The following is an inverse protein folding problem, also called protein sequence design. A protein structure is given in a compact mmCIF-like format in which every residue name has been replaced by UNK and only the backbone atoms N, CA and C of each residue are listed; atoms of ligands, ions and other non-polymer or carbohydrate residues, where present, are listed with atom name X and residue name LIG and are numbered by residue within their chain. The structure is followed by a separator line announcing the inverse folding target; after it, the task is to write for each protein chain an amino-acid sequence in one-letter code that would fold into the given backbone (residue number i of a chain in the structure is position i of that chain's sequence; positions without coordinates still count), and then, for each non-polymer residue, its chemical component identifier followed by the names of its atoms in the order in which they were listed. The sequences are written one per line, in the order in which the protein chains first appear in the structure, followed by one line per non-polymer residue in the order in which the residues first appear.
data_IF_533808052613
#
_entry.id   IF_533808052613
#
_cell.length_a   1.000
_cell.length_b   1.000
_cell.length_c   1.000
_cell.angle_alpha   90.00
_cell.angle_beta   90.00
_cell.angle_gamma   90.00
#
_symmetry.space_group_name_H-M   'P 1'
#
loop_
_entity.id
_entity.type
_entity.pdbx_description
1 polymer ?
#
# COMPACT_ATOMS: atom_id res chain seq x y z
N UNK A 1 -12.02 -15.57 12.88
CA UNK A 1 -11.41 -16.96 12.78
C UNK A 1 -12.14 -17.24 11.51
N UNK A 2 -12.87 -17.78 11.24
CA UNK A 2 -13.37 -18.23 9.39
C UNK A 2 -13.25 -17.40 8.25
N UNK A 3 -12.53 -16.25 8.44
CA UNK A 3 -12.27 -15.20 7.44
C UNK A 3 -10.24 -15.87 7.37
N UNK A 4 -9.90 -15.64 8.43
CA UNK A 4 -8.23 -15.97 8.89
C UNK A 4 -8.04 -17.31 8.00
N UNK A 5 -9.05 -18.40 8.35
CA UNK A 5 -8.86 -19.32 8.11
C UNK A 5 -8.82 -19.98 6.44
N UNK A 6 -9.90 -19.11 6.07
CA UNK A 6 -9.72 -19.19 4.53
C UNK A 6 -8.66 -17.96 3.51
N UNK A 7 -8.62 -17.02 4.12
CA UNK A 7 -7.35 -16.07 4.31
C UNK A 7 -6.23 -17.23 4.35
N UNK A 8 -5.86 -17.72 4.78
CA UNK A 8 -4.88 -18.53 4.83
C UNK A 8 -4.70 -20.00 3.73
N UNK A 9 -5.75 -20.09 3.75
CA UNK A 9 -6.04 -21.27 2.30
C UNK A 9 -6.06 -20.60 1.04
N UNK A 10 -6.38 -19.21 0.91
CA UNK A 10 -6.00 -18.44 -0.25
C UNK A 10 -4.83 -18.23 -0.24
N UNK A 11 -3.65 -17.80 0.53
CA UNK A 11 -2.51 -17.39 0.95
C UNK A 11 -1.91 -18.72 -0.25
N UNK A 12 -1.86 -20.18 0.32
CA UNK A 12 -1.26 -21.08 0.36
C UNK A 12 -1.40 -21.40 -1.00
N UNK A 13 -2.65 -21.44 -1.84
CA UNK A 13 -3.00 -21.62 -2.93
C UNK A 13 -2.06 -20.38 -3.70
N UNK A 14 -2.40 -19.29 -3.64
CA UNK A 14 -1.46 -17.97 -4.58
C UNK A 14 -0.12 -18.27 -4.34
N UNK A 15 0.54 -18.76 -3.11
CA UNK A 15 2.04 -19.37 -3.23
C UNK A 15 1.86 -20.48 -4.36
N UNK A 16 1.43 -21.36 -4.20
CA UNK A 16 1.49 -22.73 -5.24
C UNK A 16 1.03 -22.24 -6.48
N UNK A 17 0.33 -21.34 -7.04
CA UNK A 17 -0.29 -20.51 -8.62
C UNK A 17 1.49 -20.03 -8.94
N UNK A 18 1.73 -18.89 -8.03
CA UNK A 18 2.72 -17.87 -8.26
C UNK A 18 2.06 -17.32 -9.11
N UNK A 19 2.62 -15.85 -9.31
CA UNK A 19 2.32 -14.93 -10.21
C UNK A 19 3.11 -14.80 -11.74
N UNK A 20 2.64 -15.45 -12.82
CA UNK A 20 3.81 -15.77 -13.95
C UNK A 20 4.87 -14.69 -13.97
N UNK A 21 5.70 -15.03 -14.25
CA UNK A 21 6.72 -14.13 -13.95
C UNK A 21 7.43 -14.20 -15.15
N UNK A 22 8.70 -13.34 -16.50
CA UNK A 22 9.25 -13.53 -17.36
C UNK A 22 10.59 -12.93 -16.75
N UNK A 23 11.71 -13.77 -16.07
CA UNK A 23 12.81 -14.09 -15.89
C UNK A 23 13.83 -12.76 -16.92
N UNK A 24 13.78 -13.24 -17.67
CA UNK A 24 14.62 -12.23 -18.96
C UNK A 24 14.40 -11.29 -18.88
N UNK A 25 12.97 -10.94 -19.52
CA UNK A 25 12.78 -9.41 -19.24
C UNK A 25 12.98 -8.68 -17.88
N UNK A 26 12.94 -9.35 -16.81
CA UNK A 26 13.35 -8.70 -15.48
C UNK A 26 14.69 -8.61 -15.72
N UNK A 27 15.52 -9.76 -15.91
CA UNK A 27 17.38 -9.25 -15.84
C UNK A 27 17.28 -8.33 -16.98
N UNK A 28 16.90 -8.18 -18.37
CA UNK A 28 16.83 -7.15 -19.36
C UNK A 28 16.63 -6.01 -18.56
N UNK A 29 15.42 -5.19 -17.78
CA UNK A 29 15.26 -4.47 -16.99
C UNK A 29 16.32 -3.59 -15.71
N UNK A 30 16.91 -5.21 -15.55
CA UNK A 30 18.35 -4.96 -14.12
C UNK A 30 19.47 -4.43 -14.79
N UNK A 31 19.81 -4.91 -16.11
CA UNK A 31 21.20 -4.54 -16.92
C UNK A 31 20.61 -3.11 -17.68
N UNK A 32 19.28 -2.58 -18.02
CA UNK A 32 18.79 -1.51 -18.53
C UNK A 32 19.15 0.20 -17.54
N UNK A 33 18.18 -0.57 -16.11
CA UNK A 33 18.81 0.60 -15.10
C UNK A 33 19.88 0.17 -14.25
N UNK A 34 20.73 -0.57 -14.01
CA UNK A 34 21.67 -0.70 -13.04
C UNK A 34 23.07 -0.70 -13.95
N UNK A 35 23.00 -1.28 -15.22
CA UNK A 35 24.00 -1.27 -15.90
C UNK A 35 24.84 -2.37 -15.69
N UNK A 36 25.66 -2.80 -16.39
CA UNK A 36 26.75 -4.47 -15.99
C UNK A 36 27.05 -4.96 -14.87
N UNK A 37 26.88 -6.06 -14.62
CA UNK A 37 27.29 -6.53 -13.07
C UNK A 37 28.81 -6.40 -13.70
N UNK A 38 29.82 -5.98 -12.46
CA UNK A 38 31.28 -6.54 -12.53
C UNK A 38 31.26 -7.89 -12.06
N UNK A 39 32.47 -8.36 -12.76
CA UNK A 39 32.27 -10.04 -12.18
C UNK A 39 32.80 -10.10 -10.69
N UNK A 40 31.40 -10.30 -10.22
CA UNK A 40 31.54 -11.06 -8.36
C UNK A 40 30.25 -10.58 -7.88
N UNK A 41 31.11 -9.88 -6.63
CA UNK A 41 29.82 -9.46 -5.66
C UNK A 41 29.49 -7.82 -5.46
N UNK A 42 30.45 -7.05 -6.41
CA UNK A 42 30.48 -5.52 -6.80
C UNK A 42 28.86 -4.89 -6.74
N UNK A 43 28.99 -3.71 -6.43
CA UNK A 43 27.58 -3.04 -6.79
C UNK A 43 27.51 -2.61 -8.53
N UNK A 44 26.53 -2.35 -8.74
CA UNK A 44 26.27 -2.27 -10.57
C UNK A 44 27.01 -1.25 -10.78
N UNK A 45 27.28 -0.99 -12.05
CA UNK A 45 27.81 0.23 -12.84
C UNK A 45 27.76 1.15 -12.72
N UNK A 46 26.40 1.18 -12.68
CA UNK A 46 25.37 2.91 -12.64
C UNK A 46 25.43 3.38 -11.39
N UNK A 47 25.23 2.11 -10.25
CA UNK A 47 25.21 2.66 -8.70
C UNK A 47 27.01 2.93 -8.64
N UNK A 48 27.84 2.99 -9.06
CA UNK A 48 29.46 3.10 -8.46
C UNK A 48 29.22 4.14 -9.15
N UNK A 49 29.31 4.95 -10.67
CA UNK A 49 28.93 5.87 -11.11
C UNK A 49 27.88 7.34 -10.18
N UNK A 50 27.23 6.78 -9.94
CA UNK A 50 26.42 7.76 -9.16
C UNK A 50 27.02 7.92 -8.03
N UNK A 51 27.53 7.32 -7.13
CA UNK A 51 28.46 7.22 -5.92
C UNK A 51 29.32 8.06 -5.96
N UNK A 52 30.32 8.04 -7.04
CA UNK A 52 31.37 9.34 -7.62
C UNK A 52 30.59 10.57 -7.70
N UNK A 53 29.99 10.70 -8.65
CA UNK A 53 29.36 11.62 -8.62
C UNK A 53 28.81 12.53 -7.56
N UNK A 54 27.83 11.71 -6.59
CA UNK A 54 27.09 11.98 -5.61
C UNK A 54 28.99 12.69 -4.73
N UNK A 55 30.06 12.20 -4.45
CA UNK A 55 31.25 12.41 -3.90
C UNK A 55 31.90 13.19 -4.54
N UNK A 56 32.04 13.48 -5.79
CA UNK A 56 32.76 14.77 -6.72
C UNK A 56 31.54 16.16 -6.18
N UNK A 57 30.48 16.30 -5.71
CA UNK A 57 29.47 17.43 -6.04
C UNK A 57 29.99 17.83 -4.46
N UNK A 58 30.77 17.26 -3.38
CA UNK A 58 31.04 17.61 -2.30
C UNK A 58 32.69 18.15 -2.33
N UNK A 59 33.17 17.98 -3.35
CA UNK A 59 34.49 18.68 -4.12
C UNK A 59 35.32 17.18 -3.61
N UNK A 60 36.65 18.38 -4.65
CA UNK A 60 37.94 17.36 -4.57
C UNK A 60 38.05 16.48 -3.48
N UNK A 61 38.63 15.38 -3.36
CA UNK A 61 38.76 14.76 -2.47
C UNK A 61 37.81 13.81 -0.92
N UNK A 62 36.42 14.19 -1.49
CA UNK A 62 35.54 13.77 -0.79
C UNK A 62 35.33 12.32 -1.35
N UNK A 63 34.81 11.62 0.04
CA UNK A 63 33.93 10.39 -0.47
C UNK A 63 33.05 9.66 0.40
N UNK A 64 32.04 10.03 -0.20
CA UNK A 64 30.78 9.85 0.10
C UNK A 64 30.15 8.30 -0.25
N UNK A 65 29.52 7.71 1.06
CA UNK A 65 28.56 6.32 0.60
C UNK A 65 27.60 6.53 1.02
N UNK A 66 26.38 6.74 -0.51
CA UNK A 66 24.92 7.32 -0.73
C UNK A 66 23.83 6.38 0.20
N UNK A 67 24.50 5.14 0.56
CA UNK A 67 23.68 3.94 1.04
C UNK A 67 23.82 4.13 2.19
N UNK A 68 24.46 4.67 2.97
CA UNK A 68 24.64 5.13 4.44
C UNK A 68 23.94 6.58 5.16
N UNK A 69 22.51 6.52 5.59
CA UNK A 69 21.93 8.02 5.44
C UNK A 69 23.15 8.71 6.67
N UNK A 70 23.96 8.40 7.42
CA UNK A 70 24.56 8.98 8.51
C UNK A 70 26.01 9.78 7.75
N UNK A 71 26.20 8.50 6.77
CA UNK A 71 27.35 9.47 5.64
C UNK A 71 26.98 10.71 5.17
N UNK A 72 25.88 10.39 4.16
CA UNK A 72 25.12 11.54 3.55
C UNK A 72 24.86 12.92 4.22
N UNK A 73 24.60 12.45 5.68
CA UNK A 73 23.71 14.05 6.86
C UNK A 73 25.11 14.74 7.03
N UNK A 74 26.47 14.05 7.43
CA UNK A 74 27.55 14.36 7.96
C UNK A 74 28.18 15.18 6.42
N UNK A 75 28.26 14.63 5.36
CA UNK A 75 28.52 15.04 4.18
C UNK A 75 27.94 16.92 3.99
N UNK A 76 26.63 16.73 3.91
CA UNK A 76 25.51 17.95 4.09
C UNK A 76 25.87 18.80 4.78
N UNK A 77 26.13 18.26 6.39
CA UNK A 77 26.62 19.43 7.26
C UNK A 77 28.16 19.97 7.41
N UNK A 78 29.39 19.45 6.41
CA UNK A 78 30.34 19.63 6.45
C UNK A 78 30.09 20.96 5.40
N UNK A 79 29.16 20.57 4.40
CA UNK A 79 28.93 21.62 3.30
C UNK A 79 28.05 22.93 4.17
N UNK A 80 27.44 22.82 4.91
CA UNK A 80 27.16 23.76 6.14
C UNK A 80 25.63 23.72 5.86
N UNK A 81 25.11 22.46 5.43
CA UNK A 81 23.50 22.38 5.44
C UNK A 81 23.32 21.52 6.26
N UNK A 82 22.26 21.83 6.92
CA UNK A 82 21.50 20.84 8.48
C UNK A 82 20.73 19.61 7.66
N UNK A 83 20.48 18.66 7.85
CA UNK A 83 19.43 17.51 7.12
C UNK A 83 19.53 16.85 8.36
N UNK A 84 18.08 16.63 8.88
CA UNK A 84 17.28 15.80 9.79
C UNK A 84 17.45 14.48 9.71
N UNK A 85 17.00 14.31 8.10
CA UNK A 85 17.06 12.86 7.41
C UNK A 85 17.16 13.07 6.09
N UNK A 86 17.87 11.74 5.34
CA UNK A 86 17.96 11.75 4.05
C UNK A 86 16.37 11.63 2.79
N UNK A 87 15.58 11.47 3.55
CA UNK A 87 13.97 11.35 2.72
C UNK A 87 13.68 12.29 1.73
N UNK A 88 13.36 12.14 1.24
CA UNK A 88 13.03 12.33 -0.69
C UNK A 88 12.67 14.15 -0.37
N UNK A 89 11.67 14.19 0.40
CA UNK A 89 11.39 15.52 -0.01
C UNK A 89 12.32 16.49 0.91
N UNK A 90 12.96 16.09 2.10
CA UNK A 90 13.44 16.68 3.02
C UNK A 90 15.07 17.04 1.95
N UNK A 91 15.45 16.09 0.72
CA UNK A 91 16.55 16.31 0.39
C UNK A 91 16.26 17.51 -1.12
N UNK A 92 15.01 17.46 -1.74
CA UNK A 92 14.15 18.09 -2.45
C UNK A 92 14.44 19.50 -1.90
N UNK A 93 14.55 20.10 -0.86
CA UNK A 93 14.85 21.83 -0.38
C UNK A 93 16.34 22.02 -0.03
N UNK A 94 16.75 21.36 -0.42
CA UNK A 94 18.09 21.75 -0.32
C UNK A 94 18.69 22.30 -2.04
N UNK A 95 19.46 23.06 -2.44
CA UNK A 95 19.58 23.43 -3.33
C UNK A 95 21.57 22.85 -2.80
N UNK A 96 21.81 21.91 -3.60
CA UNK A 96 22.97 21.23 -3.28
C UNK A 96 23.36 20.11 -4.97
N UNK A 97 24.22 20.49 -5.78
CA UNK A 97 24.78 19.56 -6.88
C UNK A 97 24.78 18.03 -6.63
N UNK A 98 24.57 17.38 -5.28
CA UNK A 98 24.83 16.28 -4.74
C UNK A 98 23.02 15.53 -4.92
N UNK A 99 22.39 16.48 -4.78
CA UNK A 99 21.02 16.41 -4.62
C UNK A 99 20.42 15.41 -5.49
N UNK A 100 20.52 15.70 -6.71
CA UNK A 100 20.05 14.66 -7.61
C UNK A 100 20.38 13.67 -7.99
N UNK A 101 21.94 13.40 -8.16
CA UNK A 101 22.28 11.96 -7.97
C UNK A 101 21.99 11.22 -7.11
N UNK A 102 22.15 12.00 -5.74
CA UNK A 102 22.51 11.26 -4.62
C UNK A 102 20.42 10.25 -4.78
N UNK A 103 19.52 10.96 -4.97
CA UNK A 103 17.84 10.56 -5.17
C UNK A 103 17.96 9.62 -6.30
N UNK A 104 18.79 9.81 -7.67
CA UNK A 104 19.08 8.63 -8.45
C UNK A 104 19.16 7.75 -8.11
N UNK A 105 20.49 7.75 -7.28
CA UNK A 105 20.97 6.43 -6.52
C UNK A 105 20.18 6.13 -5.50
N UNK A 106 19.63 6.57 -4.53
CA UNK A 106 18.48 5.84 -3.86
C UNK A 106 17.54 5.26 -4.39
N UNK A 107 16.88 5.93 -5.42
CA UNK A 107 16.35 5.23 -6.07
C UNK A 107 16.56 3.50 -7.15
N UNK A 108 17.76 3.87 -7.54
CA UNK A 108 18.02 2.63 -8.22
C UNK A 108 18.86 1.52 -7.44
N UNK A 109 19.34 1.69 -6.03
CA UNK A 109 19.90 1.22 -4.88
C UNK A 109 18.70 0.64 -4.25
N UNK A 110 17.68 0.92 -3.98
CA UNK A 110 16.12 0.39 -3.74
C UNK A 110 15.66 -0.81 -4.34
N UNK A 111 15.69 -0.48 -6.22
CA UNK A 111 15.53 -1.50 -6.83
C UNK A 111 16.64 -2.53 -7.08
N UNK A 112 17.72 -2.41 -6.54
CA UNK A 112 19.30 -3.44 -6.83
C UNK A 112 18.89 -4.28 -5.60
N UNK A 113 18.57 -4.09 -4.32
CA UNK A 113 18.08 -4.75 -3.05
C UNK A 113 17.15 -5.27 -2.68
N UNK A 114 16.11 -4.88 -3.38
CA UNK A 114 14.91 -5.35 -3.24
C UNK A 114 14.02 -6.07 -4.06
N UNK A 115 14.66 -5.55 -5.10
CA UNK A 115 14.11 -6.73 -6.63
C UNK A 115 15.46 -7.01 -7.87
N UNK A 116 16.39 -6.75 -7.27
CA UNK A 116 17.51 -7.06 -7.94
C UNK A 116 17.93 -8.55 -8.17
N UNK A 117 19.08 -8.81 -8.81
CA UNK A 117 19.59 -10.67 -9.32
C UNK A 117 19.23 -11.06 -8.25
N UNK A 118 19.28 -11.03 -6.91
CA UNK A 118 19.52 -11.82 -6.02
C UNK A 118 17.83 -12.28 -5.43
N UNK A 119 17.03 -11.60 -5.25
CA UNK A 119 15.51 -11.11 -5.24
C UNK A 119 15.09 -12.62 -6.42
N UNK A 120 15.90 -11.71 -7.83
CA UNK A 120 15.13 -12.87 -8.58
C UNK A 120 15.48 -14.38 -8.98
N UNK A 121 16.71 -14.38 -8.05
CA UNK A 121 17.10 -16.38 -7.83
C UNK A 121 16.37 -16.30 -6.81
N UNK A 122 16.38 -15.76 -5.74
CA UNK A 122 15.00 -16.75 -4.58
C UNK A 122 13.69 -16.53 -4.88
N UNK A 123 13.24 -15.28 -5.26
CA UNK A 123 11.48 -15.27 -5.31
C UNK A 123 11.07 -16.05 -6.60
N UNK A 124 11.58 -15.96 -7.71
CA UNK A 124 11.23 -16.75 -8.81
C UNK A 124 12.20 -18.11 -9.14
N UNK A 125 10.98 -18.96 -10.48
CA UNK A 125 11.33 -20.32 -10.08
C UNK A 125 10.10 -20.55 -11.20
N UNK A 126 10.75 -21.27 -12.00
CA UNK A 126 9.99 -21.93 -13.17
C UNK A 126 9.18 -20.95 -14.02
N UNK A 127 9.28 -19.53 -14.14
CA UNK A 127 8.29 -18.75 -14.81
C UNK A 127 7.24 -18.27 -13.76
N UNK A 128 7.37 -18.44 -12.41
CA UNK A 128 6.57 -18.09 -11.54
C UNK A 128 7.07 -17.53 -10.23
N UNK A 129 6.36 -16.12 -9.60
CA UNK A 129 6.85 -15.33 -8.33
C UNK A 129 5.99 -15.95 -7.43
N UNK A 130 7.08 -16.51 -6.86
CA UNK A 130 6.39 -17.12 -5.39
C UNK A 130 6.51 -16.29 -3.88
N UNK A 131 5.38 -15.57 -3.86
CA UNK A 131 5.43 -15.12 -2.80
C UNK A 131 4.97 -15.88 -1.62
N UNK A 132 5.41 -15.97 -0.43
CA UNK A 132 5.56 -16.32 1.18
C UNK A 132 4.16 -15.03 1.81
N UNK A 133 3.29 -15.32 1.94
CA UNK A 133 2.23 -14.42 2.17
C UNK A 133 1.71 -14.57 4.00
N UNK A 134 1.41 -13.79 4.54
CA UNK A 134 1.36 -13.99 6.01
C UNK A 134 -0.32 -13.14 6.05
N UNK A 135 -1.06 -13.65 5.96
CA UNK A 135 -2.46 -13.31 6.76
C UNK A 135 -2.67 -13.30 8.11
N UNK A 136 -2.66 -11.50 8.82
CA UNK A 136 -2.83 -11.10 9.74
C UNK A 136 -1.64 -10.98 10.36
N UNK A 137 -0.46 -10.57 9.33
CA UNK A 137 0.78 -10.18 9.77
C UNK A 137 0.75 -9.09 10.58
N UNK A 138 0.02 -8.15 10.29
CA UNK A 138 0.15 -6.85 10.89
C UNK A 138 -0.66 -6.59 11.42
N UNK A 139 -0.74 -5.86 13.16
CA UNK A 139 -1.81 -5.77 13.79
C UNK A 139 -3.27 -5.17 13.42
N UNK A 140 -3.29 -5.09 12.12
CA UNK A 140 -4.23 -4.40 11.75
C UNK A 140 -5.27 -5.24 10.93
N UNK A 141 -4.16 -6.52 10.59
CA UNK A 141 -5.13 -7.84 10.09
C UNK A 141 -4.58 -7.81 8.66
N UNK A 142 -3.95 -6.88 8.27
CA UNK A 142 -3.19 -6.72 6.74
C UNK A 142 -2.60 -8.01 6.76
N UNK A 143 -2.46 -8.32 5.50
CA UNK A 143 -1.08 -9.30 5.39
C UNK A 143 0.17 -8.68 5.02
N UNK A 144 1.22 -9.75 6.06
CA UNK A 144 2.09 -9.17 6.05
C UNK A 144 3.13 -9.94 4.53
N UNK A 145 4.56 -10.36 3.85
CA UNK A 145 4.80 -11.26 3.34
C UNK A 145 6.26 -11.26 3.96
N UNK A 146 7.08 -13.07 4.04
CA UNK A 146 8.24 -13.12 3.80
C UNK A 146 9.16 -12.88 3.16
N UNK A 147 10.26 -12.04 3.50
CA UNK A 147 11.62 -12.25 2.36
C UNK A 147 11.08 -11.79 0.73
N UNK A 148 9.86 -11.91 0.21
CA UNK A 148 10.02 -11.34 -1.36
C UNK A 148 9.37 -10.33 -1.92
N UNK A 149 8.86 -9.42 -0.71
CA UNK A 149 8.96 -7.99 -1.27
C UNK A 149 7.47 -7.76 -2.24
N UNK A 150 6.20 -9.33 -2.02
CA UNK A 150 5.28 -9.59 -2.76
C UNK A 150 4.20 -8.44 -2.64
N UNK A 151 4.42 -7.76 -1.63
CA UNK A 151 3.09 -6.58 -1.42
C UNK A 151 3.66 -5.01 -2.02
N UNK A 152 4.75 -5.37 -3.03
CA UNK A 152 4.88 -3.91 -3.20
C UNK A 152 5.44 -4.02 -4.89
N UNK A 153 5.23 -4.87 -5.56
CA UNK A 153 5.97 -5.16 -7.22
C UNK A 153 5.86 -3.54 -7.88
N UNK A 154 7.50 -2.98 -7.81
CA UNK A 154 7.29 -1.37 -8.58
C UNK A 154 6.94 -1.23 -9.99
N UNK A 155 6.40 -0.58 -10.18
CA UNK A 155 5.82 -0.03 -11.71
C UNK A 155 6.83 -0.37 -12.55
N UNK A 156 8.05 -0.01 -12.36
CA UNK A 156 9.75 -0.82 -13.02
C UNK A 156 9.39 -2.04 -13.39
N UNK A 157 9.38 -2.82 -12.38
CA UNK A 157 9.18 -4.38 -12.48
C UNK A 157 8.21 -5.25 -12.85
N UNK A 158 6.99 -4.41 -12.96
CA UNK A 158 5.61 -4.93 -13.11
C UNK A 158 5.68 -5.30 -14.97
N UNK A 159 6.90 -5.19 -15.68
CA UNK A 159 7.33 -5.52 -17.09
C UNK A 159 7.08 -6.78 -17.20
N UNK A 160 7.89 -7.43 -16.07
CA UNK A 160 8.27 -8.73 -15.71
C UNK A 160 7.38 -9.92 -15.54
N UNK A 161 5.86 -9.50 -14.98
CA UNK A 161 4.48 -9.69 -14.87
C UNK A 161 4.09 -9.95 -15.74
N UNK A 162 3.68 -11.48 -16.89
CA UNK A 162 3.36 -11.09 -17.91
C UNK A 162 2.53 -12.58 -18.00
N UNK A 163 1.12 -12.50 -18.45
CA UNK A 163 0.76 -13.67 -18.49
C UNK A 163 1.30 -14.92 -19.63
N UNK A 164 0.92 -16.30 -19.14
CA UNK A 164 1.12 -17.02 -20.12
C UNK A 164 0.88 -16.95 -21.78
N UNK A 165 0.94 -18.07 -22.42
CA UNK A 165 0.32 -17.79 -23.87
C UNK A 165 -0.79 -18.04 -23.47
N UNK A 166 -2.09 -17.28 -24.78
CA UNK A 166 -3.49 -17.83 -24.51
C UNK A 166 -3.98 -17.13 -22.99
N UNK A 167 -3.46 -16.77 -21.72
CA UNK A 167 -3.83 -16.22 -20.70
C UNK A 167 -4.20 -14.66 -20.67
N UNK A 168 -4.72 -14.11 -19.64
CA UNK A 168 -4.67 -12.66 -19.56
C UNK A 168 -4.42 -12.37 -17.64
N UNK A 169 -4.06 -11.57 -17.35
CA UNK A 169 -4.40 -10.93 -16.10
C UNK A 169 -5.30 -10.16 -16.04
N UNK A 170 -6.42 -10.38 -15.10
CA UNK A 170 -7.47 -9.78 -14.82
C UNK A 170 -6.95 -9.07 -13.46
N UNK A 171 -6.66 -7.55 -13.57
CA UNK A 171 -6.09 -7.02 -12.56
C UNK A 171 -7.24 -6.05 -11.84
N UNK A 172 -7.83 -5.84 -10.45
CA UNK A 172 -8.73 -5.71 -9.87
C UNK A 172 -8.31 -4.68 -8.42
N UNK A 173 -8.29 -3.30 -8.59
CA UNK A 173 -8.00 -2.54 -7.34
C UNK A 173 -9.28 -1.99 -6.83
N UNK A 174 -9.60 -2.15 -5.69
CA UNK A 174 -10.84 -1.79 -5.27
C UNK A 174 -10.39 -0.10 -5.11
N UNK A 175 -11.81 0.08 -5.31
CA UNK A 175 -11.85 2.12 -5.41
C UNK A 175 -12.11 2.89 -4.49
N UNK A 176 -10.93 3.49 -3.82
CA UNK A 176 -11.17 4.10 -2.30
C UNK A 176 -11.78 3.28 -1.33
N UNK A 177 -11.35 1.85 -0.71
CA UNK A 177 -11.53 1.08 0.07
C UNK A 177 -11.62 1.90 1.31
N UNK A 178 -10.90 2.27 2.19
CA UNK A 178 -10.99 2.63 3.58
C UNK A 178 -11.76 3.84 3.61
N UNK A 179 -12.01 5.00 2.79
CA UNK A 179 -13.45 5.36 2.79
C UNK A 179 -14.60 5.29 3.04
N UNK A 180 -14.74 3.88 2.32
CA UNK A 180 -16.23 3.27 1.88
C UNK A 180 -16.24 2.29 3.11
N UNK A 181 -15.48 1.91 3.72
CA UNK A 181 -14.85 1.01 5.00
C UNK A 181 -15.65 2.32 6.17
N UNK A 182 -15.01 3.16 6.22
CA UNK A 182 -15.63 4.33 6.95
C UNK A 182 -16.93 4.72 7.28
N UNK A 183 -17.67 4.73 5.94
CA UNK A 183 -18.83 5.38 5.78
C UNK A 183 -19.57 3.94 6.12
N UNK A 184 -19.29 2.91 5.70
CA UNK A 184 -20.04 1.58 6.59
C UNK A 184 -19.65 1.33 7.66
N UNK A 185 -18.62 1.47 8.62
CA UNK A 185 -18.59 0.95 9.93
C UNK A 185 -19.30 2.10 11.10
N UNK A 186 -19.20 3.64 10.48
CA UNK A 186 -19.26 4.82 11.02
C UNK A 186 -20.88 4.70 11.19
N UNK A 187 -21.74 4.75 9.82
CA UNK A 187 -22.75 4.63 9.35
C UNK A 187 -23.80 5.83 10.02
N UNK A 188 -22.49 6.62 9.13
CA UNK A 188 -22.82 8.18 8.47
C UNK A 188 -23.44 8.67 7.57
N UNK A 189 -24.81 8.45 7.58
CA UNK A 189 -25.71 8.56 6.18
C UNK A 189 -25.31 9.38 5.59
N UNK A 190 -24.68 10.67 5.56
CA UNK A 190 -24.27 11.23 4.42
C UNK A 190 -23.51 11.08 3.63
N UNK A 191 -22.35 10.18 4.54
CA UNK A 191 -21.08 9.51 3.95
C UNK A 191 -21.59 8.43 3.19
N UNK A 192 -22.38 7.65 3.75
CA UNK A 192 -22.88 6.57 2.98
C UNK A 192 -23.43 6.59 1.96
N UNK A 193 -24.44 7.79 1.50
CA UNK A 193 -24.93 8.37 0.59
C UNK A 193 -23.49 8.47 -0.18
N UNK A 194 -22.69 9.72 -0.34
CA UNK A 194 -21.65 9.65 -1.11
C UNK A 194 -21.07 8.22 -1.47
N UNK A 195 -20.89 7.35 -0.70
CA UNK A 195 -20.34 6.12 -0.93
C UNK A 195 -20.99 5.36 -2.01
N UNK A 196 -22.49 5.60 -1.59
CA UNK A 196 -23.50 4.74 -2.40
C UNK A 196 -23.47 5.13 -3.68
N UNK A 197 -23.08 6.41 -4.23
CA UNK A 197 -22.97 6.67 -5.57
C UNK A 197 -22.29 6.02 -6.57
N UNK A 198 -22.33 5.70 -7.60
CA UNK A 198 -21.66 5.53 -8.73
C UNK A 198 -20.62 6.09 -9.16
N UNK A 199 -19.49 5.99 -9.63
CA UNK A 199 -18.27 6.81 -9.77
C UNK A 199 -17.01 6.74 -8.60
N UNK A 200 -15.97 8.10 -8.68
CA UNK A 200 -15.49 8.50 -7.59
C UNK A 200 -15.72 9.53 -6.53
N UNK A 201 -15.43 8.74 -5.44
CA UNK A 201 -15.77 8.90 -4.05
C UNK A 201 -15.53 10.45 -3.91
N UNK A 202 -14.11 10.77 -3.61
CA UNK A 202 -13.71 11.98 -3.45
C UNK A 202 -14.32 13.22 -4.56
N UNK A 203 -14.78 12.98 -5.78
CA UNK A 203 -15.89 13.66 -6.83
C UNK A 203 -17.01 14.00 -6.00
N UNK A 204 -17.37 12.60 -5.70
CA UNK A 204 -19.04 12.63 -5.18
C UNK A 204 -19.12 13.73 -3.82
N UNK A 205 -18.14 13.68 -3.09
CA UNK A 205 -17.69 14.24 -1.81
C UNK A 205 -17.67 15.91 -2.01
N UNK A 206 -16.52 15.77 -2.97
CA UNK A 206 -16.67 17.64 -3.30
C UNK A 206 -17.51 18.13 -3.76
N UNK A 207 -18.53 17.74 -4.13
CA UNK A 207 -19.94 18.19 -4.63
C UNK A 207 -20.44 18.82 -3.63
N UNK A 208 -20.19 17.57 -2.88
CA UNK A 208 -21.41 17.96 -1.04
C UNK A 208 -20.95 18.75 -0.31
N UNK A 209 -19.80 19.38 -0.50
CA UNK A 209 -19.33 20.16 0.62
C UNK A 209 -17.62 20.96 0.21
N UNK A 210 -16.92 20.88 -0.95
CA UNK A 210 -15.72 21.20 -1.35
C UNK A 210 -15.82 22.09 -2.34
N UNK A 211 -17.21 22.65 -2.32
CA UNK A 211 -17.15 23.33 -3.73
C UNK A 211 -16.74 22.81 -5.13
N UNK A 212 -16.39 21.73 -4.97
CA UNK A 212 -16.41 20.79 -6.23
C UNK A 212 -15.04 20.54 -6.39
N UNK A 213 -14.37 20.82 -5.47
CA UNK A 213 -12.43 20.51 -4.98
C UNK A 213 -12.16 19.03 -4.66
N UNK A 214 -11.71 18.33 -5.69
CA UNK A 214 -12.03 16.70 -5.45
C UNK A 214 -10.67 16.58 -4.23
N UNK A 215 -9.37 17.59 -4.98
CA UNK A 215 -8.03 16.95 -3.69
C UNK A 215 -8.33 17.49 -2.08
N UNK A 216 -9.02 18.72 -2.23
CA UNK A 216 -9.67 19.34 -0.61
C UNK A 216 -10.21 18.20 -0.35
N UNK A 217 -11.04 17.50 -0.84
CA UNK A 217 -12.16 16.44 -0.18
C UNK A 217 -11.49 15.53 0.11
N UNK A 218 -10.11 15.03 -0.59
CA UNK A 218 -9.46 13.62 -0.48
C UNK A 218 -8.72 14.11 0.68
N UNK A 219 -8.02 14.83 0.94
CA UNK A 219 -6.95 15.40 1.95
C UNK A 219 -7.64 15.52 3.36
N UNK A 220 -8.93 16.32 2.93
CA UNK A 220 -10.06 16.21 4.35
C UNK A 220 -9.81 15.16 4.97
N UNK A 221 -10.70 13.86 3.96
CA UNK A 221 -11.33 12.10 4.29
C UNK A 221 -10.07 11.95 4.86
N UNK A 222 -8.76 11.69 4.49
CA UNK A 222 -7.89 10.82 4.71
C UNK A 222 -7.42 11.78 5.65
N UNK A 223 -7.13 13.23 5.83
CA UNK A 223 -6.99 13.59 7.28
C UNK A 223 -7.50 13.26 8.88
N UNK A 224 -9.04 12.66 8.20
CA UNK A 224 -9.89 12.65 9.75
C UNK A 224 -9.56 11.14 9.61
N UNK A 225 -9.36 10.33 8.68
CA UNK A 225 -8.59 8.80 9.26
C UNK A 225 -7.48 8.64 9.43
N UNK A 226 -6.40 9.49 9.26
CA UNK A 226 -5.18 9.11 9.32
C UNK A 226 -4.81 10.57 10.79
N UNK A 227 -5.69 11.22 11.18
CA UNK A 227 -5.58 12.29 12.08
C UNK A 227 -4.26 12.92 12.10
N UNK A 228 -3.84 13.12 10.54
CA UNK A 228 -3.19 14.24 10.43
C UNK A 228 -3.93 15.64 10.40
N UNK A 229 -3.18 16.62 10.87
CA UNK A 229 -3.80 17.86 11.50
C UNK A 229 -2.70 19.27 10.60
N UNK A 230 -2.52 18.62 9.70
CA UNK A 230 -1.13 19.96 9.62
C UNK A 230 -1.50 20.95 8.59
N UNK A 231 -1.40 22.17 8.54
CA UNK A 231 -2.08 22.81 7.29
C UNK A 231 -3.60 23.23 7.45
N UNK A 232 -4.33 23.30 6.52
CA UNK A 232 -5.80 23.64 6.33
C UNK A 232 -6.00 22.54 6.58
N UNK A 233 -6.23 21.52 7.15
CA UNK A 233 -6.13 20.35 8.12
C UNK A 233 -7.10 20.36 8.94
N UNK A 234 -7.24 21.56 9.60
CA UNK A 234 -7.91 21.90 10.98
C UNK A 234 -9.28 22.16 10.23
N UNK A 235 -9.37 23.11 9.42
CA UNK A 235 -10.86 23.92 8.36
C UNK A 235 -10.97 22.56 7.63
N UNK A 236 -10.48 21.76 7.44
CA UNK A 236 -10.89 20.99 6.17
C UNK A 236 -11.48 19.77 7.40
N UNK A 237 -11.05 19.21 8.20
CA UNK A 237 -11.51 18.52 9.48
C UNK A 237 -12.66 18.73 10.48
N UNK A 238 -13.14 20.85 10.38
CA UNK A 238 -14.07 21.10 10.99
C UNK A 238 -15.13 21.18 10.18
N UNK A 239 -14.79 21.33 9.09
CA UNK A 239 -16.36 21.58 7.72
C UNK A 239 -16.62 19.64 7.27
N UNK A 240 -15.77 18.84 7.51
CA UNK A 240 -16.17 17.56 7.50
C UNK A 240 -16.82 16.91 9.19
N UNK A 241 -16.30 17.14 10.10
CA UNK A 241 -17.22 16.84 11.14
C UNK A 241 -18.66 17.72 11.17
N UNK A 242 -19.18 18.61 10.98
CA UNK A 242 -20.29 19.16 10.46
C UNK A 242 -21.14 18.34 9.69
N UNK A 243 -20.22 17.94 8.43
CA UNK A 243 -21.22 17.40 7.29
C UNK A 243 -21.39 15.77 7.38
N UNK A 244 -20.39 15.40 8.09
CA UNK A 244 -20.01 13.68 9.10
C UNK A 244 -19.96 13.74 10.34
N UNK A 245 -20.79 14.07 10.91
CA UNK A 245 -20.54 13.86 12.34
C UNK A 245 -20.73 12.24 13.12
N UNK A 246 -21.04 11.40 12.42
CA UNK A 246 -20.89 10.20 13.02
C UNK A 246 -19.75 9.67 12.57
N UNK A 247 -19.50 9.84 10.95
CA UNK A 247 -18.35 9.34 10.70
C UNK A 247 -16.90 10.16 11.80
N UNK A 248 -16.94 11.22 11.59
CA UNK A 248 -15.83 11.35 12.28
C UNK A 248 -15.64 11.28 13.94
N UNK A 249 -16.98 11.18 14.49
CA UNK A 249 -17.34 10.92 16.04
C UNK A 249 -16.93 9.05 15.87
N UNK A 250 -16.83 8.49 15.31
CA UNK A 250 -16.19 7.43 15.29
C UNK A 250 -14.91 6.74 15.30
N UNK A 251 -13.80 8.02 14.30
CA UNK A 251 -12.75 7.39 14.25
C UNK A 251 -12.11 8.53 15.58
N UNK A 252 -13.00 9.30 16.07
CA UNK A 252 -12.14 10.35 17.56
C UNK A 252 -12.59 9.46 18.56
N UNK A 253 -13.67 8.57 18.54
CA UNK A 253 -14.10 7.50 19.95
C UNK A 253 -12.50 6.92 20.02
N UNK A 254 -12.27 5.90 18.44
CA UNK A 254 -11.31 5.68 18.51
C UNK A 254 -9.85 5.70 19.29
N UNK A 255 -9.96 7.13 18.90
CA UNK A 255 -8.31 7.62 19.52
C UNK A 255 -8.56 8.31 20.78
N UNK A 256 -9.64 8.75 21.47
CA UNK A 256 -9.93 8.85 22.73
C UNK A 256 -9.93 7.75 23.63
N UNK A 257 -10.27 6.46 22.89
CA UNK A 257 -10.38 5.32 23.74
C UNK A 257 -8.50 4.53 23.72
N UNK A 258 -8.06 4.61 22.41
CA UNK A 258 -6.62 4.51 22.73
C UNK A 258 -5.96 5.05 23.51
N UNK A 259 -6.13 6.54 23.53
CA UNK A 259 -5.47 7.75 24.79
C UNK A 259 -5.39 7.07 25.84
N UNK A 260 -6.85 6.72 26.33
CA UNK A 260 -6.98 5.84 27.42
C UNK A 260 -6.72 5.23 27.95
N UNK A 261 -6.16 4.35 27.27
CA UNK A 261 -6.04 2.48 27.17
C UNK A 261 -7.06 1.91 27.20
N UNK A 262 -7.79 2.25 27.13
CA UNK A 262 -9.39 1.36 26.09
C UNK A 262 -9.13 0.01 25.42
N UNK A 263 -9.72 -0.88 25.11
CA UNK A 263 -9.58 -1.66 23.70
C UNK A 263 -10.08 -0.92 23.04
N UNK A 264 -10.22 -0.94 21.99
CA UNK A 264 -10.14 -0.85 20.57
C UNK A 264 -10.57 -2.29 19.30
N UNK A 265 -11.37 -1.86 19.05
CA UNK A 265 -11.64 -3.00 17.87
C UNK A 265 -12.19 -2.90 16.25
N UNK A 266 -11.64 -3.31 15.56
CA UNK A 266 -12.15 -3.12 13.99
C UNK A 266 -13.93 -4.36 14.39
N UNK A 267 -14.34 -3.84 13.20
CA UNK A 267 -15.90 -4.35 13.03
C UNK A 267 -16.40 -5.63 13.22
N UNK A 268 -15.70 -6.11 12.65
CA UNK A 268 -15.50 -7.90 12.87
C UNK A 268 -14.79 -8.20 14.11
N UNK A 269 -14.39 -7.56 15.13
CA UNK A 269 -14.31 -7.65 16.79
C UNK A 269 -12.29 -8.08 16.33
N UNK A 270 -11.35 -7.81 15.90
CA UNK A 270 -10.15 -7.68 16.02
C UNK A 270 -9.65 -6.81 16.75
N UNK A 271 -8.47 -7.36 18.15
CA UNK A 271 -8.56 -6.30 19.10
C UNK A 271 -7.20 -5.68 18.87
N UNK A 272 -7.03 -4.24 18.72
CA UNK A 272 -5.82 -3.63 18.83
C UNK A 272 -4.82 -3.91 19.98
N UNK A 273 -3.28 -4.32 19.43
CA UNK A 273 -2.74 -4.61 20.68
C UNK A 273 -2.41 -3.68 21.40
N UNK A 274 -1.88 -3.90 22.96
CA UNK A 274 -1.42 -3.10 23.72
C UNK A 274 -0.32 -2.28 23.33
N UNK A 275 -0.28 -0.79 24.12
CA UNK A 275 0.77 -0.09 23.44
C UNK A 275 1.98 -1.09 23.81
N UNK A 276 2.87 -1.47 23.15
CA UNK A 276 4.42 -1.91 23.11
C UNK A 276 4.63 -3.80 22.78
N UNK A 277 3.18 -3.66 22.32
CA UNK A 277 3.09 -5.34 22.05
C UNK A 277 4.49 -5.75 21.08
N UNK A 278 4.45 -5.10 20.12
CA UNK A 278 5.15 -5.10 18.92
C UNK A 278 6.20 -4.11 18.48
N UNK A 279 7.35 -4.40 18.75
CA UNK A 279 8.47 -3.41 17.90
C UNK A 279 8.22 -3.69 16.25
N UNK A 280 7.92 -4.53 15.60
CA UNK A 280 7.93 -4.80 14.04
C UNK A 280 5.88 -4.71 13.88
N UNK A 281 6.16 -3.87 12.60
CA UNK A 281 4.47 -3.22 11.95
C UNK A 281 3.89 -2.50 12.25
N UNK A 282 4.45 -1.41 12.59
CA UNK A 282 3.73 -0.33 12.38
C UNK A 282 3.97 -0.03 10.53
N UNK A 283 2.62 -0.43 10.14
CA UNK A 283 2.25 -0.23 8.40
C UNK A 283 3.27 1.41 8.13
N UNK A 284 3.95 0.89 7.05
CA UNK A 284 4.74 1.79 5.92
C UNK A 284 3.81 3.26 6.19
N UNK A 285 2.43 3.10 6.00
CA UNK A 285 1.97 4.26 5.56
C UNK A 285 1.99 5.23 6.71
N UNK A 286 2.08 5.00 8.01
CA UNK A 286 2.13 5.46 9.34
C UNK A 286 3.45 6.37 9.28
N UNK A 287 3.69 7.63 8.46
CA UNK A 287 4.52 8.14 8.34
C UNK A 287 5.28 9.10 9.14
N UNK A 288 4.91 8.77 10.77
CA UNK A 288 5.35 9.44 12.47
C UNK A 288 5.80 8.07 12.52
N UNK A 289 6.82 7.62 12.62
CA UNK A 289 7.57 6.27 13.32
C UNK A 289 7.54 6.67 15.18
N UNK A 290 7.04 5.95 15.83
CA UNK A 290 7.27 6.49 17.45
C UNK A 290 8.66 6.92 18.37
N UNK A 291 8.74 7.94 17.74
CA UNK A 291 9.52 8.87 18.33
C UNK A 291 9.69 8.76 20.17
N UNK A 292 10.56 8.07 20.48
CA UNK A 292 11.02 7.72 21.67
C UNK A 292 10.10 8.24 22.83
N UNK A 293 9.43 8.18 22.82
CA UNK A 293 8.00 8.92 24.28
C UNK A 293 8.02 7.46 25.38
N UNK A 294 8.36 8.24 26.38
CA UNK A 294 8.13 7.51 27.68
C UNK A 294 6.89 7.08 27.59
N UNK A 295 6.48 5.62 28.00
CA UNK A 295 5.36 4.79 28.42
C UNK A 295 4.31 5.91 29.37
N UNK A 296 3.33 6.11 29.56
CA UNK A 296 3.05 7.16 30.05
C UNK A 296 2.91 8.70 29.99
N UNK A 297 3.53 9.01 29.18
CA UNK A 297 3.89 10.39 28.67
C UNK A 297 2.42 10.82 27.78
N UNK A 298 1.86 11.81 27.74
CA UNK A 298 0.81 12.76 27.23
C UNK A 298 1.58 12.19 25.30
N UNK A 299 2.39 12.24 24.70
CA UNK A 299 3.58 12.30 23.97
C UNK A 299 3.13 10.99 23.23
N UNK A 300 3.05 9.65 24.32
CA UNK A 300 2.87 8.19 23.72
C UNK A 300 1.43 7.98 23.71
N UNK A 301 0.58 8.77 24.98
CA UNK A 301 -1.36 8.86 24.93
C UNK A 301 -1.73 9.45 23.53
N UNK A 302 -0.92 10.48 22.79
CA UNK A 302 -1.28 11.45 21.28
C UNK A 302 -0.82 10.12 20.40
N UNK A 303 0.25 9.20 20.37
CA UNK A 303 0.63 8.66 19.27
C UNK A 303 -0.53 7.18 19.33
N UNK A 304 -0.69 6.49 20.40
CA UNK A 304 -1.81 6.08 20.67
C UNK A 304 -3.20 6.00 20.04
N UNK A 305 -3.46 7.50 20.48
CA UNK A 305 -4.64 7.58 19.71
C UNK A 305 -4.48 8.04 18.39
N UNK A 306 -3.77 8.21 17.48
CA UNK A 306 -3.46 8.12 16.01
C UNK A 306 -3.32 6.98 15.28
N UNK A 307 -2.53 6.18 16.39
CA UNK A 307 -2.82 4.52 16.00
C UNK A 307 -4.23 3.85 15.75
N UNK A 308 -4.73 4.10 16.93
CA UNK A 308 -6.17 3.74 17.16
C UNK A 308 -7.08 3.77 16.26
N UNK A 309 -7.00 5.01 16.18
CA UNK A 309 -8.22 6.35 14.98
C UNK A 309 -8.15 5.49 13.32
N UNK A 310 -6.41 4.97 13.03
CA UNK A 310 -6.27 4.39 11.60
C UNK A 310 -6.77 2.94 12.05
N UNK A 311 -6.05 1.89 13.12
CA UNK A 311 -6.85 0.49 13.00
C UNK A 311 -8.31 0.48 12.77
N UNK A 312 -8.86 0.76 13.32
CA UNK A 312 -10.47 0.89 12.67
C UNK A 312 -10.69 1.01 11.95
N UNK A 313 -10.45 1.94 10.88
CA UNK A 313 -10.51 1.89 9.60
C UNK A 313 -9.80 0.76 8.63
N UNK A 314 -8.52 0.87 9.01
CA UNK A 314 -7.78 -0.03 8.37
C UNK A 314 -7.97 -1.83 8.44
N UNK A 315 -8.22 -2.09 9.99
CA UNK A 315 -8.19 -3.55 10.08
C UNK A 315 -9.79 -3.88 10.12
N UNK A 316 -10.65 -2.54 9.68
CA UNK A 316 -12.28 -3.18 9.18
C UNK A 316 -12.17 -3.54 7.91
N UNK A 317 -10.94 -2.94 7.06
CA UNK A 317 -11.08 -2.65 5.90
C UNK A 317 -10.26 -3.70 5.06
N UNK A 318 -9.18 -4.54 5.75
CA UNK A 318 -8.29 -6.28 6.30
C UNK A 318 -9.60 -7.17 6.22
N UNK A 319 -10.21 -6.50 7.51
CA UNK A 319 -11.57 -8.07 7.52
C UNK A 319 -12.72 -8.05 6.76
N UNK A 320 -13.12 -6.96 5.73
CA UNK A 320 -13.11 -7.18 4.55
C UNK A 320 -12.91 -7.76 3.32
N UNK A 321 -11.32 -7.36 3.31
CA UNK A 321 -10.55 -8.10 2.52
C UNK A 321 -10.74 -9.27 2.38
N UNK A 322 -10.40 -9.78 3.62
CA UNK A 322 -10.51 -11.25 3.84
C UNK A 322 -11.54 -11.82 3.40
N UNK A 323 -12.92 -11.78 3.59
CA UNK A 323 -14.26 -11.88 3.19
C UNK A 323 -14.66 -11.82 1.72
N UNK A 324 -13.80 -10.78 1.03
CA UNK A 324 -13.39 -10.62 -0.41
C UNK A 324 -13.07 -12.02 -1.34
N UNK A 325 -11.65 -12.00 -0.78
CA UNK A 325 -10.65 -12.84 -0.88
C UNK A 325 -11.89 -14.57 -0.93
N UNK A 326 -11.90 -14.84 0.20
CA UNK A 326 -12.96 -15.99 0.20
C UNK A 326 -14.07 -16.05 -0.74
N UNK A 327 -14.69 -15.13 -0.88
CA UNK A 327 -15.78 -15.42 -2.02
C UNK A 327 -15.36 -15.38 -3.06
N UNK A 328 -14.10 -14.40 -3.54
CA UNK A 328 -13.38 -14.46 -5.06
C UNK A 328 -13.41 -15.74 -5.38
N UNK A 329 -12.21 -16.57 -4.63
CA UNK A 329 -11.74 -18.05 -4.37
C UNK A 329 -13.25 -18.90 -4.26
N UNK A 330 -14.26 -18.91 -4.29
CA UNK A 330 -15.92 -19.55 -4.44
C UNK A 330 -16.11 -19.35 -5.64
N UNK A 331 -16.54 -17.88 -5.97
CA UNK A 331 -16.64 -17.54 -7.82
C UNK A 331 -16.08 -18.19 -8.80
N UNK A 332 -14.80 -18.13 -8.11
CA UNK A 332 -13.31 -18.88 -8.80
C UNK A 332 -13.43 -20.27 -9.36
N UNK A 333 -14.11 -21.06 -8.51
CA UNK A 333 -14.41 -22.54 -8.06
C UNK A 333 -14.87 -22.90 -9.84
N UNK A 334 -14.20 -23.95 -10.47
CA UNK A 334 -14.56 -24.84 -11.70
C UNK A 334 -14.11 -24.04 -12.78
N UNK A 335 -13.62 -22.82 -12.85
CA UNK A 335 -12.64 -22.18 -13.47
C UNK A 335 -11.30 -22.50 -13.58
N UNK A 336 -10.68 -22.55 -14.33
CA UNK A 336 -9.05 -22.47 -14.77
C UNK A 336 -8.23 -21.52 -14.28
N UNK A 337 -8.89 -20.17 -13.93
CA UNK A 337 -9.29 -19.15 -13.52
C UNK A 337 -7.69 -19.22 -12.37
N UNK A 338 -6.90 -18.69 -11.81
CA UNK A 338 -5.91 -18.87 -10.32
C UNK A 338 -6.14 -17.59 -9.97
N UNK A 339 -6.24 -17.13 -8.79
CA UNK A 339 -5.66 -16.07 -7.98
C UNK A 339 -4.62 -16.39 -7.58
N UNK A 340 -3.43 -15.53 -8.25
CA UNK A 340 -2.36 -15.19 -8.02
C UNK A 340 -1.57 -13.96 -7.21
N UNK A 341 -2.26 -13.24 -6.89
CA UNK A 341 -1.60 -12.10 -6.27
C UNK A 341 -2.88 -11.38 -4.93
N UNK A 342 -2.39 -10.52 -4.58
CA UNK A 342 -3.55 -9.62 -3.26
C UNK A 342 -2.24 -8.74 -3.12
N UNK A 343 -2.75 -7.47 -2.92
CA UNK A 343 -1.76 -6.30 -2.17
C UNK A 343 -3.16 -5.08 -1.31
N UNK A 344 -3.78 -5.43 -0.18
CA UNK A 344 -4.43 -4.76 0.51
C UNK A 344 -5.47 -4.73 -0.46
N UNK A 345 -5.86 -4.27 -1.26
CA UNK A 345 -6.96 -4.01 -2.17
C UNK A 345 -7.00 -4.09 -3.57
N UNK A 346 -6.04 -4.79 -3.99
CA UNK A 346 -5.26 -5.04 -5.17
C UNK A 346 -5.32 -6.66 -5.16
N UNK A 347 -6.26 -7.37 -6.42
CA UNK A 347 -5.55 -8.84 -6.41
C UNK A 347 -5.82 -8.84 -8.34
N UNK A 348 -4.85 -9.94 -8.27
CA UNK A 348 -4.91 -10.11 -9.92
C UNK A 348 -5.29 -12.00 -9.76
N UNK A 349 -5.54 -11.70 -10.89
CA UNK A 349 -6.04 -13.37 -11.34
C UNK A 349 -5.81 -13.45 -13.10
N UNK A 350 -5.17 -14.69 -12.70
CA UNK A 350 -4.45 -15.11 -14.47
C UNK A 350 -5.31 -16.47 -14.77
N UNK A 351 -5.69 -15.77 -15.79
CA UNK A 351 -6.68 -17.08 -16.08
C UNK A 351 -6.55 -16.67 -17.77
N UNK A 352 -6.85 -18.23 -18.69
CA UNK A 352 -7.60 -18.24 -19.81
C UNK A 352 -8.24 -16.88 -20.21
N UNK A 353 -7.70 -16.57 -21.88
CA UNK A 353 -8.07 -15.14 -22.34
C UNK A 353 -10.04 -15.50 -22.62
N UNK A 354 -10.84 -16.72 -23.07
CA UNK A 354 -11.49 -16.47 -22.99
C UNK A 354 -12.91 -16.87 -21.36
N UNK A 355 -11.77 -16.80 -20.34
CA UNK A 355 -12.40 -17.07 -19.04
C UNK A 355 -12.36 -15.56 -18.23
N UNK A 356 -11.52 -14.54 -18.91
CA UNK A 356 -11.10 -13.07 -18.46
C UNK A 356 -12.79 -12.28 -18.08
N UNK A 357 -13.72 -12.05 -18.84
CA UNK A 357 -14.62 -11.65 -18.44
C UNK A 357 -16.00 -12.20 -17.54
N UNK A 358 -15.55 -13.68 -17.67
CA UNK A 358 -16.38 -13.82 -15.99
C UNK A 358 -15.62 -13.59 -14.84
N UNK A 359 -14.11 -13.84 -15.08
CA UNK A 359 -13.28 -13.13 -13.72
C UNK A 359 -13.57 -12.08 -13.32
N UNK A 360 -13.50 -11.41 -14.22
CA UNK A 360 -13.86 -9.52 -13.69
C UNK A 360 -15.02 -9.73 -13.45
N UNK A 361 -16.29 -9.99 -13.72
CA UNK A 361 -17.36 -10.45 -12.71
C UNK A 361 -17.39 -11.09 -11.65
N UNK A 362 -17.07 -12.20 -11.42
CA UNK A 362 -16.67 -12.76 -10.41
C UNK A 362 -15.85 -11.93 -9.14
N UNK A 363 -14.87 -10.89 -9.24
CA UNK A 363 -14.34 -10.00 -8.34
C UNK A 363 -15.66 -9.06 -8.50
N UNK A 364 -16.39 -8.46 -8.91
CA UNK A 364 -17.71 -7.57 -8.73
C UNK A 364 -18.20 -7.94 -7.78
N UNK A 365 -18.81 -9.54 -7.99
CA UNK A 365 -19.59 -10.19 -6.61
C UNK A 365 -18.91 -10.31 -5.60
N UNK A 366 -17.72 -10.91 -5.36
CA UNK A 366 -16.88 -11.01 -4.38
C UNK A 366 -16.93 -10.11 -3.82
N UNK A 367 -16.72 -8.71 -4.32
CA UNK A 367 -16.85 -7.22 -3.96
C UNK A 367 -18.17 -6.82 -2.77
N UNK A 368 -19.45 -6.98 -3.77
CA UNK A 368 -20.61 -6.65 -2.91
C UNK A 368 -20.89 -7.57 -1.97
N UNK A 369 -20.59 -9.08 -2.54
CA UNK A 369 -20.88 -10.25 -1.05
C UNK A 369 -19.99 -10.21 -0.16
N UNK A 370 -18.81 -9.86 -0.13
CA UNK A 370 -18.25 -8.88 1.05
C UNK A 370 -18.75 -7.85 1.91
N UNK A 371 -19.48 -6.96 1.00
CA UNK A 371 -20.08 -5.61 1.68
C UNK A 371 -20.90 -6.11 2.45
N UNK A 372 -22.21 -6.80 2.23
CA UNK A 372 -23.24 -7.60 2.29
C UNK A 372 -23.01 -8.24 4.29
N UNK A 373 -21.48 -9.33 3.62
CA UNK A 373 -21.52 -10.28 4.84
C UNK A 373 -21.21 -9.32 5.79
N UNK A 374 -19.59 -8.94 5.65
CA UNK A 374 -19.34 -7.80 6.21
C UNK A 374 -20.14 -6.82 7.19
N UNK A 375 -20.54 -5.95 6.25
CA UNK A 375 -21.48 -4.72 6.72
C UNK A 375 -22.99 -4.73 6.99
N UNK A 376 -23.69 -6.44 6.61
CA UNK A 376 -24.72 -6.32 6.40
C UNK A 376 -25.64 -5.22 5.41
N UNK A 377 -27.23 -4.88 5.39
CA UNK A 377 -27.47 -3.79 4.59
C UNK A 377 -27.13 -2.65 4.70
N UNK A 378 -26.51 -2.37 3.69
CA UNK A 378 -25.96 -0.73 3.58
C UNK A 378 -26.17 -0.21 2.01
N UNK A 379 -26.44 0.80 1.74
CA UNK A 379 -26.21 1.72 0.08
C UNK A 379 -24.65 1.93 -0.37
N UNK A 380 -23.56 1.63 0.70
CA UNK A 380 -22.10 1.75 0.45
C UNK A 380 -22.29 0.86 -0.75
N UNK A 381 -21.15 1.54 -1.41
CA UNK A 381 -20.67 0.12 -2.49
C UNK A 381 -18.97 -0.26 -2.79
N UNK A 382 -18.53 -1.44 -2.86
CA UNK A 382 -17.28 -1.30 -3.29
C UNK A 382 -16.63 -1.56 -4.52
N UNK A 383 -16.92 -0.79 -5.42
CA UNK A 383 -16.42 -0.71 -6.64
C UNK A 383 -14.82 -1.07 -7.00
N UNK A 384 -14.67 -2.13 -7.86
CA UNK A 384 -13.59 -1.88 -8.57
C UNK A 384 -12.93 -1.81 -9.92
N UNK A 385 -11.57 -1.01 -9.78
CA UNK A 385 -11.34 -0.52 -11.18
C UNK A 385 -10.32 -2.26 -11.76
N UNK A 386 -10.97 -2.20 -13.08
CA UNK A 386 -10.68 -3.85 -13.68
C UNK A 386 -9.80 -3.31 -14.96
N UNK A 387 -8.64 -3.83 -14.84
CA UNK A 387 -7.86 -4.17 -16.37
C UNK A 387 -8.17 -5.58 -16.62
N UNK A 388 -8.12 -6.12 -17.77
CA UNK A 388 -7.49 -7.28 -18.50
C UNK A 388 -6.38 -6.96 -19.45
N UNK A 389 -5.05 -7.52 -19.12
CA UNK A 389 -4.01 -7.24 -19.47
C UNK A 389 -3.43 -8.44 -20.21
N UNK A 390 -2.35 -8.87 -21.03
CA UNK A 390 -1.37 -9.46 -21.15
C UNK A 390 -0.06 -9.02 -20.07
N UNK A 391 0.38 -7.69 -19.61
CA UNK A 391 0.89 -7.67 -19.24
C UNK A 391 0.84 -6.69 -18.11
N UNK A 392 1.23 -6.89 -16.48
CA UNK A 392 1.09 -6.20 -15.17
C UNK A 392 1.00 -4.45 -15.62
N UNK A 393 2.28 -4.29 -16.41
CA UNK A 393 3.04 -2.56 -16.70
C UNK A 393 1.42 -2.14 -17.30
N UNK A 394 0.43 -2.61 -17.93
CA UNK A 394 -0.33 -2.13 -18.92
C UNK A 394 -2.05 -2.11 -18.19
N UNK A 395 -2.00 -2.24 -16.68
CA UNK A 395 -3.01 -2.33 -15.96
C UNK A 395 -3.64 -1.03 -15.55
N UNK A 396 -2.78 -0.46 -15.55
CA UNK A 396 -2.69 1.56 -15.02
C UNK A 396 -3.18 2.19 -16.65
N UNK A 397 -3.08 2.05 -17.75
CA UNK A 397 -3.34 2.28 -19.18
C UNK A 397 -4.79 2.00 -19.12
N UNK A 398 -5.49 1.08 -18.81
CA UNK A 398 -6.66 0.43 -18.93
C UNK A 398 -7.68 1.34 -18.64
N UNK A 399 -8.68 1.47 -19.55
CA UNK A 399 -9.77 2.89 -19.45
C UNK A 399 -10.15 1.83 -18.18
N UNK A 400 -11.38 2.35 -17.36
CA UNK A 400 -11.76 1.48 -16.33
C UNK A 400 -13.08 1.55 -17.17
N UNK A 401 -13.77 0.20 -17.90
CA UNK A 401 -14.99 0.05 -18.45
C UNK A 401 -15.79 0.37 -17.51
N UNK A 402 -16.49 1.72 -18.46
CA UNK A 402 -18.15 2.11 -17.79
C UNK A 402 -19.32 1.32 -17.75
#
# INVERSE_FOLDING_TARGET
LAGESAATLVAAEMTHAGVPWREEAHRELLTELLGERYAGSGEPRRLAELAEEVSRAFGPGARVRPDLPADVIRAFRQAGIRLSSTRAWELRRVEHPAVEPLLRYKKLYRLYTAHGWSWLRTWVRNGRFRAEYQPGGAASGRWTTNGGGALQIPKVVRRAVRADPGWRLVVADADQMEPRVLAAISRDRGLMEVAGKGGDLYTALSERGFSGDREQAKLALLGAIYGQTSGDGLRNLAALRRRFPAAVGYVDAAARDGEEGRLVRTWLGRTCPPSGADGHTLDEDSGDGPDGAAAGSTAAARARGRFTRNFVVQGSAADWAVVMLAALRQELAGMRAELVFFQHDEVIVHCPAEEAHTVAEAVRQAGARAGEAVFGVTPVRFPFGIATVECYADAAKAPASG
#
